data_IF_329852663220
#
_entry.id   IF_329852663220
#
_cell.length_a   1.000
_cell.length_b   1.000
_cell.length_c   1.000
_cell.angle_alpha   90.00
_cell.angle_beta   90.00
_cell.angle_gamma   90.00
#
_symmetry.space_group_name_H-M   'P 1'
#
loop_
_entity.id
_entity.type
_entity.pdbx_description
1 polymer ?
#
# COMPACT_ATOMS: atom_id res chain seq x y z
N UNK A 1 -46.48 -41.80 60.63
CA UNK A 1 -46.75 -40.43 60.05
C UNK A 1 -45.60 -39.89 59.20
N UNK A 2 -45.60 -39.54 58.05
CA UNK A 2 -44.96 -39.19 56.96
C UNK A 2 -43.07 -39.60 56.48
N UNK A 3 -43.00 -40.48 55.57
CA UNK A 3 -41.95 -40.06 54.69
C UNK A 3 -42.57 -39.77 53.61
N UNK A 4 -41.82 -38.68 52.98
CA UNK A 4 -41.82 -39.02 51.55
C UNK A 4 -41.20 -37.63 50.61
N UNK A 5 -40.23 -37.11 50.44
CA UNK A 5 -39.64 -36.83 49.03
C UNK A 5 -40.29 -35.66 48.11
N UNK A 6 -39.78 -34.48 48.31
CA UNK A 6 -38.94 -33.94 46.93
C UNK A 6 -38.79 -32.66 46.68
N UNK A 7 -36.89 -32.74 46.54
CA UNK A 7 -36.10 -31.57 47.01
C UNK A 7 -35.98 -31.55 45.52
N UNK A 8 -36.83 -30.74 43.93
CA UNK A 8 -36.64 -30.72 42.61
C UNK A 8 -35.73 -29.87 42.57
N UNK A 9 -33.60 -29.98 42.58
CA UNK A 9 -33.20 -29.27 41.76
C UNK A 9 -32.99 -28.87 40.26
N UNK A 10 -33.62 -28.31 40.00
CA UNK A 10 -33.57 -27.45 38.67
C UNK A 10 -32.56 -26.79 38.29
N UNK A 11 -31.71 -27.31 37.66
CA UNK A 11 -30.49 -27.26 37.34
C UNK A 11 -30.99 -26.83 36.06
N UNK A 12 -30.99 -25.23 35.55
CA UNK A 12 -31.23 -24.27 34.47
C UNK A 12 -29.45 -23.85 33.71
N UNK A 13 -29.21 -25.05 33.02
CA UNK A 13 -28.57 -24.90 32.16
C UNK A 13 -28.75 -24.17 31.21
N UNK A 14 -28.10 -22.43 31.43
CA UNK A 14 -27.87 -21.55 30.69
C UNK A 14 -27.16 -21.61 29.34
N UNK A 15 -27.69 -22.20 28.03
CA UNK A 15 -26.47 -22.18 26.79
C UNK A 15 -26.49 -21.07 26.50
N UNK A 16 -25.42 -19.90 27.32
CA UNK A 16 -24.73 -18.80 26.21
C UNK A 16 -23.90 -18.98 25.08
N UNK A 17 -25.29 -19.16 24.09
CA UNK A 17 -24.26 -19.19 22.67
C UNK A 17 -23.75 -18.03 22.69
N UNK A 18 -22.36 -17.70 22.82
CA UNK A 18 -21.38 -16.72 22.39
C UNK A 18 -21.73 -16.84 20.42
N UNK A 19 -22.34 -15.96 19.85
CA UNK A 19 -22.09 -16.19 18.52
C UNK A 19 -20.59 -15.21 18.24
N UNK A 20 -19.77 -16.40 17.97
CA UNK A 20 -18.54 -15.67 17.45
C UNK A 20 -18.60 -14.25 16.55
N UNK A 21 -18.50 -13.12 16.60
CA UNK A 21 -18.50 -12.29 16.20
C UNK A 21 -17.35 -12.38 15.48
N UNK A 22 -16.96 -13.27 14.54
CA UNK A 22 -15.87 -12.68 13.60
C UNK A 22 -15.71 -11.43 13.12
N UNK A 23 -14.75 -10.76 13.45
CA UNK A 23 -14.14 -9.65 12.78
C UNK A 23 -14.21 -9.65 11.08
N UNK A 24 -15.11 -8.60 10.36
CA UNK A 24 -14.94 -8.70 9.33
C UNK A 24 -13.85 -7.97 9.24
N UNK A 25 -12.82 -8.38 9.14
CA UNK A 25 -11.50 -8.05 8.83
C UNK A 25 -11.62 -7.30 7.64
N UNK A 26 -11.31 -5.93 7.39
CA UNK A 26 -11.55 -5.45 6.22
C UNK A 26 -10.46 -5.57 5.42
N UNK A 27 -10.09 -6.50 4.71
CA UNK A 27 -8.98 -6.95 4.38
C UNK A 27 -8.13 -6.31 3.08
N UNK A 28 -8.94 -5.22 2.63
CA UNK A 28 -8.72 -4.26 1.70
C UNK A 28 -7.62 -3.28 1.95
N UNK A 29 -6.63 -2.69 1.53
CA UNK A 29 -6.13 -1.81 1.79
C UNK A 29 -5.57 -0.63 1.14
N UNK A 30 -5.25 0.39 1.58
CA UNK A 30 -5.22 1.82 0.88
C UNK A 30 -4.27 2.49 1.72
N UNK A 31 -3.76 3.84 0.82
CA UNK A 31 -2.24 4.53 1.21
C UNK A 31 -3.52 6.02 2.10
N UNK A 32 -2.94 6.64 3.30
CA UNK A 32 -3.42 7.40 4.21
C UNK A 32 -2.47 8.59 4.44
N UNK A 33 -1.23 8.22 4.23
CA UNK A 33 -0.47 9.55 4.42
C UNK A 33 0.57 9.58 3.38
N UNK A 34 0.99 10.32 2.36
CA UNK A 34 0.27 11.62 2.27
C UNK A 34 -1.05 10.85 1.30
N UNK A 35 -2.47 11.74 2.12
CA UNK A 35 -3.56 11.18 1.45
C UNK A 35 -4.12 11.60 0.12
N UNK A 36 -4.26 10.51 -0.72
CA UNK A 36 -4.66 10.75 -1.70
C UNK A 36 -6.31 11.37 -1.83
N UNK A 37 -6.05 11.73 -3.24
CA UNK A 37 -7.43 12.62 -3.73
C UNK A 37 -8.13 11.75 -4.47
N UNK A 38 -9.79 10.98 -3.54
CA UNK A 38 -10.65 9.91 -4.09
C UNK A 38 -11.30 10.44 -5.19
N UNK A 39 -11.10 9.44 -6.16
CA UNK A 39 -12.96 9.45 -7.35
C UNK A 39 -14.34 9.68 -6.63
N UNK A 40 -14.08 9.20 -5.35
CA UNK A 40 -15.38 8.66 -4.60
C UNK A 40 -15.28 8.95 -3.24
N UNK A 41 -16.33 9.80 -2.65
CA UNK A 41 -16.67 9.57 -1.15
C UNK A 41 -17.28 8.26 -0.69
N UNK A 42 -17.48 7.28 -1.27
CA UNK A 42 -17.79 5.84 -0.98
C UNK A 42 -16.74 4.77 0.11
N UNK A 43 -16.75 4.31 1.54
CA UNK A 43 -15.92 3.75 2.07
C UNK A 43 -15.77 2.24 1.51
N UNK A 44 -16.66 1.77 0.91
CA UNK A 44 -16.23 0.46 0.57
C UNK A 44 -16.11 0.61 -0.84
N UNK A 45 -16.02 1.33 -1.47
CA UNK A 45 -15.78 1.59 -3.12
C UNK A 45 -14.27 1.75 -2.98
N UNK A 46 -13.42 3.21 -1.95
CA UNK A 46 -12.33 3.40 -1.59
C UNK A 46 -11.14 2.22 -1.22
N UNK A 47 -12.45 1.10 -1.04
CA UNK A 47 -11.29 0.18 -0.28
C UNK A 47 -11.53 -1.57 -0.93
N UNK A 48 -12.06 -1.15 -2.24
CA UNK A 48 -12.36 -2.10 -3.45
C UNK A 48 -10.80 -1.95 -3.56
N UNK A 49 -10.84 -3.92 -3.63
CA UNK A 49 -9.59 -4.31 -4.58
C UNK A 49 -9.37 -3.46 -5.82
N UNK A 50 -8.32 -3.84 -6.50
CA UNK A 50 -8.51 -2.86 -8.09
C UNK A 50 -8.77 -4.31 -9.18
N UNK A 51 -8.37 -5.14 -8.65
CA UNK A 51 -8.61 -6.42 -9.31
C UNK A 51 -8.29 -8.06 -8.66
N UNK A 52 -9.52 -9.04 -8.51
CA UNK A 52 -9.32 -10.07 -8.22
C UNK A 52 -8.89 -11.22 -9.20
N UNK A 53 -7.54 -11.83 -9.40
CA UNK A 53 -6.63 -12.13 -10.59
C UNK A 53 -7.21 -13.68 -10.91
N UNK A 54 -7.70 -14.58 -9.97
CA UNK A 54 -7.77 -15.89 -10.06
C UNK A 54 -8.95 -16.44 -11.05
N UNK A 55 -9.82 -15.53 -11.59
CA UNK A 55 -10.70 -15.43 -13.03
C UNK A 55 -9.89 -14.50 -13.57
N UNK A 56 -8.49 -14.38 -13.97
CA UNK A 56 -8.83 -13.74 -14.87
C UNK A 56 -7.33 -14.30 -15.92
N UNK A 57 -7.52 -15.69 -15.80
CA UNK A 57 -6.51 -16.02 -16.92
C UNK A 57 -5.12 -16.14 -16.36
N UNK A 58 -5.18 -15.71 -14.60
CA UNK A 58 -3.86 -16.39 -14.57
C UNK A 58 -3.23 -17.40 -13.24
N UNK A 59 -2.75 -17.91 -13.70
CA UNK A 59 -2.01 -19.31 -12.73
C UNK A 59 -1.39 -18.95 -11.52
N UNK A 60 -2.32 -18.45 -10.54
CA UNK A 60 -2.16 -18.17 -9.23
C UNK A 60 -1.21 -18.93 -8.32
N UNK A 61 -1.05 -18.79 -7.60
CA UNK A 61 0.32 -19.62 -6.68
C UNK A 61 1.07 -18.99 -5.68
N UNK A 62 1.67 -19.47 -4.41
CA UNK A 62 1.97 -18.75 -3.37
C UNK A 62 3.11 -17.59 -3.94
N UNK A 63 3.66 -18.24 -4.37
CA UNK A 63 5.25 -17.89 -4.74
C UNK A 63 5.05 -16.87 -5.95
N UNK A 64 4.81 -15.85 -6.15
CA UNK A 64 4.17 -14.94 -6.64
C UNK A 64 6.23 -13.88 -7.13
N UNK A 65 6.91 -13.50 -6.77
CA UNK A 65 8.05 -13.38 -6.99
C UNK A 65 8.82 -14.41 -8.18
N UNK A 66 9.00 -15.64 -7.96
CA UNK A 66 9.35 -16.54 -8.82
C UNK A 66 7.97 -16.39 -10.00
N UNK A 67 6.65 -16.23 -10.02
CA UNK A 67 5.99 -16.56 -11.67
C UNK A 67 6.26 -15.13 -11.73
N UNK A 68 6.59 -13.95 -11.14
CA UNK A 68 6.84 -13.01 -12.09
C UNK A 68 7.83 -12.81 -12.98
N UNK A 69 8.87 -13.10 -12.39
CA UNK A 69 10.28 -13.69 -13.07
C UNK A 69 10.18 -14.49 -14.25
N UNK A 70 9.70 -16.02 -13.90
CA UNK A 70 9.59 -16.51 -15.18
C UNK A 70 8.57 -15.93 -16.31
N UNK A 71 7.80 -15.19 -15.97
CA UNK A 71 6.49 -14.31 -17.08
C UNK A 71 7.21 -13.14 -17.55
N UNK A 72 8.48 -13.14 -17.06
CA UNK A 72 9.50 -11.76 -17.43
C UNK A 72 9.05 -10.11 -17.63
N UNK A 73 8.19 -9.91 -15.85
CA UNK A 73 7.77 -8.47 -15.28
C UNK A 73 9.21 -8.81 -15.01
N UNK A 74 9.98 -7.03 -14.89
CA UNK A 74 11.16 -7.13 -13.89
C UNK A 74 10.75 -6.53 -12.33
N UNK A 75 9.60 -6.26 -12.10
CA UNK A 75 8.82 -5.39 -11.06
C UNK A 75 7.27 -6.13 -10.51
N UNK A 76 6.86 -5.60 -9.35
CA UNK A 76 5.09 -5.52 -9.19
C UNK A 76 4.64 -4.77 -10.24
N UNK A 77 5.22 -3.40 -10.03
CA UNK A 77 4.70 -2.10 -10.54
C UNK A 77 4.90 -2.50 -12.03
N UNK A 78 6.02 -2.95 -12.58
CA UNK A 78 5.77 -3.67 -14.08
C UNK A 78 4.57 -4.78 -14.36
N UNK A 79 4.48 -5.74 -13.11
CA UNK A 79 3.36 -6.89 -13.72
C UNK A 79 1.97 -5.82 -13.54
N UNK A 80 1.73 -4.74 -12.68
CA UNK A 80 0.32 -4.29 -12.50
C UNK A 80 0.14 -3.15 -13.62
N UNK A 81 1.47 -2.45 -14.07
CA UNK A 81 1.00 -1.47 -15.29
C UNK A 81 1.22 -2.27 -16.53
N UNK A 82 1.62 -3.28 -16.90
CA UNK A 82 1.33 -3.50 -17.97
C UNK A 82 0.43 -5.10 -18.37
N UNK A 83 0.44 -5.76 -17.53
CA UNK A 83 -0.29 -7.53 -17.39
C UNK A 83 -1.82 -7.03 -17.72
N UNK A 84 -2.20 -7.53 -18.73
CA UNK A 84 -3.92 -7.76 -18.90
C UNK A 84 -5.02 -8.15 -18.23
N UNK A 85 -5.69 -7.62 -17.14
CA UNK A 85 -6.93 -7.82 -16.48
C UNK A 85 -7.78 -6.88 -16.61
N UNK A 86 -8.56 -7.09 -16.23
CA UNK A 86 -9.92 -5.79 -16.34
C UNK A 86 -10.37 -5.45 -14.68
N UNK A 87 -10.17 -4.31 -14.29
CA UNK A 87 -9.84 -3.54 -12.89
C UNK A 87 -11.37 -3.54 -12.46
N UNK A 88 -11.86 -3.14 -11.15
CA UNK A 88 -13.37 -2.65 -11.07
C UNK A 88 -13.28 -1.90 -11.19
N UNK A 89 -14.91 -2.19 -11.93
CA UNK A 89 -15.60 -0.77 -12.11
C UNK A 89 -15.85 0.06 -12.00
N UNK A 90 -15.56 1.57 -12.20
CA UNK A 90 -15.22 2.88 -11.36
C UNK A 90 -14.06 3.02 -11.58
N UNK A 91 -12.74 2.27 -10.97
CA UNK A 91 -11.25 2.13 -10.47
C UNK A 91 -10.93 2.78 -12.16
N UNK A 92 -9.61 3.30 -12.19
CA UNK A 92 -8.72 3.58 -13.20
C UNK A 92 -7.66 2.90 -13.10
N UNK A 93 -7.32 2.30 -14.59
CA UNK A 93 -5.88 0.90 -14.34
C UNK A 93 -4.81 1.39 -13.66
N UNK A 94 -4.62 2.71 -13.51
CA UNK A 94 -3.10 3.13 -13.11
C UNK A 94 -3.56 4.06 -11.93
N UNK A 95 -4.43 3.87 -11.43
CA UNK A 95 -4.58 5.01 -10.25
C UNK A 95 -5.75 4.20 -9.44
N UNK A 96 -6.16 3.16 -9.37
CA UNK A 96 -7.53 2.85 -8.51
C UNK A 96 -8.60 3.97 -8.32
N UNK A 97 -8.52 3.94 -7.47
CA UNK A 97 -10.12 5.24 -7.09
C UNK A 97 -9.29 6.24 -6.98
N UNK A 98 -8.62 6.74 -7.21
CA UNK A 98 -7.37 7.91 -6.77
C UNK A 98 -7.78 8.62 -8.05
N UNK A 99 -8.09 10.23 -8.05
CA UNK A 99 -7.33 11.37 -8.83
C UNK A 99 -6.42 11.17 -9.32
N UNK A 100 -5.99 10.42 -10.63
CA UNK A 100 -4.28 11.26 -11.26
C UNK A 100 -4.00 12.70 -11.47
N UNK A 101 -4.86 13.36 -11.17
CA UNK A 101 -5.23 14.42 -11.86
C UNK A 101 -5.08 15.59 -9.49
N UNK A 102 -4.93 15.00 -9.38
CA UNK A 102 -4.57 15.29 -7.68
C UNK A 102 -4.25 16.58 -7.50
N UNK A 103 -4.69 17.50 -6.59
CA UNK A 103 -3.61 18.53 -5.99
C UNK A 103 -2.89 18.19 -5.18
N UNK A 104 -1.33 18.49 -5.48
CA UNK A 104 -0.33 18.09 -4.88
C UNK A 104 0.13 18.63 -3.39
N UNK A 105 0.14 17.46 -2.91
CA UNK A 105 0.14 17.22 -1.28
C UNK A 105 1.52 17.81 -0.67
N UNK A 106 2.02 18.33 -0.08
CA UNK A 106 3.12 18.70 0.84
C UNK A 106 3.74 17.59 1.46
N UNK A 107 4.99 16.85 0.98
CA UNK A 107 6.03 15.98 1.80
C UNK A 107 5.61 15.74 2.97
N UNK A 108 5.25 14.58 3.81
CA UNK A 108 4.71 14.57 5.01
C UNK A 108 6.12 14.72 5.61
N UNK A 109 5.58 15.37 6.84
CA UNK A 109 6.79 15.57 8.47
C UNK A 109 7.61 14.33 8.16
N UNK A 110 8.85 13.95 8.57
CA UNK A 110 9.58 13.55 8.64
C UNK A 110 9.59 11.85 7.89
N UNK A 111 9.54 12.35 6.50
CA UNK A 111 9.35 11.21 5.41
C UNK A 111 8.56 10.17 5.64
N UNK A 112 7.31 10.47 6.12
CA UNK A 112 6.23 9.79 6.53
C UNK A 112 5.40 9.55 5.29
N UNK A 113 5.00 8.07 5.47
CA UNK A 113 4.03 7.55 4.50
C UNK A 113 3.33 6.60 5.57
N UNK A 114 1.83 6.54 5.35
CA UNK A 114 0.59 5.77 5.88
C UNK A 114 -0.21 4.91 4.94
N UNK A 115 -0.50 3.22 5.60
CA UNK A 115 -1.13 2.63 5.00
C UNK A 115 -2.18 2.31 5.94
N UNK A 116 -3.28 1.49 5.45
CA UNK A 116 -4.26 0.65 6.25
C UNK A 116 -3.72 -0.85 6.79
N UNK A 117 -2.40 -0.99 6.12
CA UNK A 117 -1.24 -1.97 6.87
C UNK A 117 -1.33 -2.67 5.17
N UNK A 118 -0.71 -4.29 6.04
CA UNK A 118 -0.55 -5.24 4.84
C UNK A 118 -1.42 -6.36 5.11
N UNK A 119 -2.77 -6.99 4.82
CA UNK A 119 -2.89 -8.19 5.99
C UNK A 119 -3.19 -9.61 4.87
N UNK A 120 -2.38 -9.25 3.84
CA UNK A 120 -1.96 -10.72 3.57
C UNK A 120 -0.55 -10.74 2.65
N UNK A 121 0.01 -11.95 3.16
CA UNK A 121 1.11 -12.38 2.64
C UNK A 121 1.37 -11.54 0.72
N UNK A 122 2.42 -11.32 0.90
CA UNK A 122 2.70 -10.58 -1.10
C UNK A 122 3.72 -9.39 -1.08
N UNK A 123 3.70 -9.12 -2.23
CA UNK A 123 4.65 -8.25 -2.89
C UNK A 123 4.18 -6.79 -2.38
N UNK A 124 4.98 -5.84 -2.17
CA UNK A 124 4.76 -4.45 -2.36
C UNK A 124 6.02 -3.80 -2.84
N UNK A 125 5.83 -2.41 -3.62
CA UNK A 125 6.35 -1.52 -3.84
C UNK A 125 5.85 -0.14 -3.78
N UNK A 126 6.89 1.18 -3.56
CA UNK A 126 6.40 2.59 -3.49
C UNK A 126 7.43 2.60 -4.47
N UNK A 127 6.98 3.85 -4.98
CA UNK A 127 7.49 4.58 -6.28
C UNK A 127 7.35 6.25 -6.00
N UNK A 128 8.36 7.01 -6.12
CA UNK A 128 8.49 8.08 -6.50
C UNK A 128 8.83 8.35 -7.91
N UNK A 129 7.74 8.73 -9.01
CA UNK A 129 7.62 8.65 -10.44
C UNK A 129 8.03 7.47 -10.49
N UNK A 130 9.53 7.20 -11.20
CA UNK A 130 10.01 6.18 -11.80
C UNK A 130 11.27 5.87 -11.17
N UNK A 131 11.34 6.23 -9.54
CA UNK A 131 12.17 5.69 -8.83
C UNK A 131 11.53 4.44 -7.55
N UNK A 132 12.35 3.31 -7.50
CA UNK A 132 11.28 3.07 -6.57
C UNK A 132 12.02 2.87 -5.20
N UNK A 133 11.22 3.23 -3.88
CA UNK A 133 11.98 3.91 -2.75
C UNK A 133 11.12 2.98 -1.33
N UNK A 134 10.72 2.05 -1.58
CA UNK A 134 10.03 1.54 -0.71
C UNK A 134 9.83 -0.41 -1.47
N UNK A 135 10.43 -1.57 -0.89
CA UNK A 135 10.04 -3.09 -1.68
C UNK A 135 9.88 -4.19 -0.78
N UNK A 136 9.34 -5.01 -1.39
CA UNK A 136 9.66 -6.27 -0.11
C UNK A 136 8.85 -7.50 -0.95
N UNK A 137 9.36 -8.56 -1.13
CA UNK A 137 8.70 -10.40 -1.90
C UNK A 137 7.21 -10.28 -0.91
N UNK A 138 7.54 -10.33 0.57
CA UNK A 138 6.55 -10.36 1.66
C UNK A 138 6.03 -8.88 2.46
N UNK A 139 5.53 -8.08 2.59
CA UNK A 139 4.96 -6.83 3.03
C UNK A 139 4.25 -6.71 4.16
N UNK A 140 3.74 -8.06 4.49
CA UNK A 140 2.69 -8.16 5.42
C UNK A 140 3.86 -9.08 6.65
N UNK A 141 5.07 -9.78 6.11
CA UNK A 141 5.69 -9.96 7.42
C UNK A 141 7.02 -8.33 7.34
N UNK A 142 7.44 -8.15 6.08
CA UNK A 142 8.68 -7.36 6.66
C UNK A 142 8.30 -6.03 7.28
N UNK A 143 7.07 -5.56 7.20
CA UNK A 143 6.28 -3.85 7.00
C UNK A 143 4.83 -4.56 8.12
N UNK A 144 5.07 -4.67 9.65
CA UNK A 144 3.82 -5.19 10.17
C UNK A 144 2.75 -4.62 10.70
N UNK A 145 3.44 -2.82 10.56
CA UNK A 145 3.02 -1.50 11.19
C UNK A 145 2.03 -0.95 9.90
N UNK A 146 1.65 0.15 9.90
CA UNK A 146 1.10 0.56 9.16
C UNK A 146 1.75 2.00 8.75
N UNK A 147 3.23 2.61 9.55
CA UNK A 147 3.61 3.63 9.47
C UNK A 147 5.38 3.09 8.97
N UNK A 148 5.44 3.95 7.34
CA UNK A 148 6.48 3.97 6.82
C UNK A 148 7.34 4.69 6.73
N UNK A 149 9.03 4.46 6.63
CA UNK A 149 9.36 5.89 6.39
C UNK A 149 10.20 6.03 4.74
N UNK A 150 9.94 6.62 3.69
CA UNK A 150 10.22 7.00 2.93
C UNK A 150 10.99 7.55 2.37
N UNK A 151 12.04 7.42 1.26
CA UNK A 151 12.42 8.66 0.73
C UNK A 151 12.20 9.41 -0.19
N UNK A 152 11.88 10.65 0.28
CA UNK A 152 11.33 11.48 -0.70
C UNK A 152 12.45 12.25 -1.74
N UNK A 153 13.69 12.12 -1.28
CA UNK A 153 14.62 12.52 -2.22
C UNK A 153 14.70 12.71 -3.69
N UNK A 154 14.21 11.98 -4.19
CA UNK A 154 14.05 11.47 -5.90
C UNK A 154 13.29 12.45 -6.21
N UNK A 155 12.23 13.09 -5.25
CA UNK A 155 10.79 13.79 -5.81
C UNK A 155 11.87 15.32 -5.81
N UNK A 156 11.51 15.55 -7.17
CA UNK A 156 12.27 17.59 -7.21
C UNK A 156 11.22 18.42 -7.74
N UNK A 157 10.38 18.94 -7.50
CA UNK A 157 9.40 20.19 -7.56
C UNK A 157 7.97 18.94 -7.01
N UNK A 158 6.88 18.68 -7.79
CA UNK A 158 5.87 17.49 -7.65
C UNK A 158 6.56 16.42 -8.66
N UNK A 159 5.91 15.15 -7.24
CA UNK A 159 5.95 13.72 -7.91
C UNK A 159 5.07 13.16 -7.75
N UNK A 160 5.21 12.01 -8.25
CA UNK A 160 3.76 10.95 -8.23
C UNK A 160 4.07 9.92 -7.07
N UNK A 161 3.66 9.66 -6.19
CA UNK A 161 3.58 8.26 -5.06
C UNK A 161 2.83 7.97 -5.49
N UNK A 162 3.09 6.65 -6.23
CA UNK A 162 2.57 5.31 -6.60
C UNK A 162 2.58 4.29 -5.12
N UNK A 163 1.67 3.55 -4.69
CA UNK A 163 1.64 2.12 -4.19
C UNK A 163 1.05 1.85 -4.30
N UNK A 164 2.15 0.00 -4.59
CA UNK A 164 1.55 -1.30 -5.00
C UNK A 164 1.80 -1.96 -4.15
N UNK A 165 0.91 -2.92 -3.99
CA UNK A 165 0.41 -4.44 -3.38
C UNK A 165 -0.18 -5.35 -3.84
N UNK A 166 0.15 -6.41 -4.13
CA UNK A 166 -0.75 -7.79 -4.39
C UNK A 166 -0.96 -8.51 -3.31
N UNK A 167 -1.81 -8.93 -2.36
CA UNK A 167 -2.66 -9.74 -1.64
C UNK A 167 -2.16 -11.46 -2.09
N UNK A 168 -1.55 -12.34 -1.70
CA UNK A 168 -1.73 -13.59 -2.19
C UNK A 168 -2.53 -14.31 -0.97
N UNK A 169 -3.31 -15.02 -1.31
CA UNK A 169 -4.33 -15.42 -0.03
C UNK A 169 -4.57 -17.06 -0.79
N UNK A 170 -4.65 -17.66 0.40
CA UNK A 170 -5.24 -19.18 -0.04
C UNK A 170 -6.54 -19.53 0.69
N UNK A 171 -7.74 -19.38 -0.12
CA UNK A 171 -8.90 -19.82 -0.03
C UNK A 171 -9.41 -21.02 -0.57
N UNK A 172 -10.72 -22.05 -0.09
CA UNK A 172 -10.97 -22.96 -0.64
C UNK A 172 -10.15 -23.79 -1.33
N UNK A 173 -9.06 -24.34 -0.99
CA UNK A 173 -7.89 -24.95 -1.50
C UNK A 173 -6.92 -23.65 -2.90
N UNK A 174 -7.32 -23.39 -3.03
CA UNK A 174 -6.67 -22.15 -4.19
C UNK A 174 -5.88 -21.10 -3.54
N UNK A 175 -4.84 -21.24 -4.48
CA UNK A 175 -4.50 -19.52 -4.03
C UNK A 175 -5.27 -18.37 -5.01
N UNK A 176 -5.33 -17.25 -4.58
CA UNK A 176 -5.98 -15.81 -5.12
C UNK A 176 -5.39 -14.64 -4.90
N UNK A 177 -4.45 -14.11 -6.41
CA UNK A 177 -4.31 -12.83 -6.03
C UNK A 177 -5.14 -11.31 -5.87
N UNK A 178 -5.08 -10.92 -5.43
CA UNK A 178 -5.78 -9.75 -4.82
C UNK A 178 -4.65 -8.60 -5.01
N UNK A 179 -5.27 -7.86 -6.05
CA UNK A 179 -4.58 -6.28 -6.65
C UNK A 179 -4.80 -5.52 -6.04
N UNK A 180 -4.42 -4.42 -4.73
CA UNK A 180 -4.96 -4.02 -3.60
C UNK A 180 -4.26 -2.10 -4.27
N UNK A 181 -3.51 -2.76 -4.90
CA UNK A 181 -2.64 -1.02 -4.74
C UNK A 181 -2.33 -0.49 -5.68
N UNK A 182 -3.15 0.29 -6.53
CA UNK A 182 -2.92 1.41 -7.39
C UNK A 182 -3.02 2.94 -6.56
N UNK A 183 -3.20 2.92 -5.22
CA UNK A 183 -3.54 4.81 -5.07
C UNK A 183 -1.95 5.94 -5.36
N UNK A 184 -2.83 6.62 -5.85
CA UNK A 184 -1.91 8.01 -6.37
C UNK A 184 -2.08 8.96 -5.63
N UNK A 185 -0.93 9.39 -4.94
CA UNK A 185 -0.80 10.77 -4.70
C UNK A 185 0.58 11.94 -4.79
N UNK A 186 0.39 12.96 -4.67
CA UNK A 186 0.84 13.34 -6.03
C UNK A 186 1.92 14.75 -4.41
N UNK A 187 3.58 13.99 -3.35
CA UNK A 187 3.95 14.74 -3.10
C UNK A 187 5.00 16.07 -3.92
N UNK A 188 4.72 17.30 -3.45
CA UNK A 188 5.58 18.15 -3.52
C UNK A 188 6.91 18.91 -2.38
N UNK A 189 7.70 19.11 -2.79
CA UNK A 189 9.27 19.98 -2.11
C UNK A 189 8.54 21.45 -1.72
N UNK A 190 7.33 21.88 -2.25
CA UNK A 190 6.83 23.35 -1.94
C UNK A 190 6.38 23.06 -0.56
N UNK A 191 6.21 24.58 -0.05
CA UNK A 191 6.02 25.01 1.13
C UNK A 191 4.47 24.75 0.98
N UNK A 192 3.76 24.01 1.23
CA UNK A 192 1.93 23.99 1.62
C UNK A 192 1.94 23.91 2.68
N UNK A 193 0.96 24.91 3.21
CA UNK A 193 1.03 25.28 4.69
C UNK A 193 0.55 24.39 5.63
N UNK A 194 1.27 24.03 6.76
CA UNK A 194 0.76 23.21 7.47
C UNK A 194 -0.63 23.21 8.15
N UNK A 195 -1.09 21.81 7.90
CA UNK A 195 -2.18 21.31 7.26
C UNK A 195 -2.16 20.48 9.08
N UNK A 196 -2.02 21.43 10.02
CA UNK A 196 -1.93 21.10 11.64
C UNK A 196 -3.28 20.29 11.68
N UNK A 197 -3.71 19.23 11.65
CA UNK A 197 -5.00 18.75 11.98
C UNK A 197 -4.87 18.27 13.75
N UNK A 198 -5.04 20.09 14.25
CA UNK A 198 -5.16 19.97 15.45
C UNK A 198 -6.58 18.90 16.41
N UNK A 199 -6.74 18.05 16.88
CA UNK A 199 -7.44 16.92 17.20
C UNK A 199 -7.88 17.81 18.68
N UNK A 200 -9.68 18.07 18.56
CA UNK A 200 -9.88 18.96 19.21
C UNK A 200 -10.68 18.38 20.43
N UNK A 201 -10.08 18.24 21.46
CA UNK A 201 -11.12 18.38 22.67
C UNK A 201 -11.51 19.39 22.81
N UNK A 202 -12.61 19.49 23.85
CA UNK A 202 -13.47 20.76 24.38
C UNK A 202 -13.49 20.75 25.61
N UNK A 203 -13.14 22.03 25.32
CA UNK A 203 -12.90 22.70 27.16
C UNK A 203 -13.45 24.13 27.02
N UNK A 204 -15.00 24.11 27.58
CA UNK A 204 -15.86 25.06 28.57
C UNK A 204 -15.24 26.75 28.26
N UNK A 205 -16.40 27.80 27.72
CA UNK A 205 -16.04 28.79 27.88
C UNK A 205 -15.94 29.94 28.87
N UNK A 206 -15.44 30.93 28.61
CA UNK A 206 -15.72 32.40 29.38
C UNK A 206 -14.79 33.17 29.69
N UNK A 207 -14.88 34.52 30.15
CA UNK A 207 -15.00 35.34 29.04
C UNK A 207 -13.51 36.84 28.82
N UNK A 208 -13.92 37.36 28.17
CA UNK A 208 -12.80 38.28 27.82
C UNK A 208 -12.69 39.73 28.34
N UNK A 209 -11.70 40.37 27.50
CA UNK A 209 -11.48 41.98 27.76
C UNK A 209 -10.04 42.21 28.68
N UNK A 210 -9.48 43.55 28.18
CA UNK A 210 -7.85 43.53 27.96
C UNK A 210 -7.61 45.00 28.40
N UNK A 211 -5.91 45.12 28.18
CA UNK A 211 -5.60 45.86 28.21
C UNK A 211 -3.47 46.06 27.30
N UNK A 212 -3.40 46.15 26.17
CA UNK A 212 -3.08 47.91 25.61
C UNK A 212 -1.43 48.27 25.50
N UNK A 213 -1.00 48.91 24.79
CA UNK A 213 0.57 49.59 24.42
C UNK A 213 1.81 49.14 24.94
N UNK A 214 2.55 49.41 23.94
CA UNK A 214 3.88 49.45 24.01
C UNK A 214 4.85 49.25 22.38
N UNK A 215 4.65 50.22 21.21
CA UNK A 215 5.59 50.22 20.32
C UNK A 215 6.79 51.03 21.24
N UNK A 216 7.64 50.60 20.17
CA UNK A 216 8.88 51.59 19.82
C UNK A 216 9.95 50.50 19.24
N UNK A 217 10.01 51.10 18.15
CA UNK A 217 12.06 50.87 17.05
C UNK A 217 12.93 51.23 17.48
N UNK A 218 14.17 50.71 17.41
CA UNK A 218 15.35 52.27 16.91
C UNK A 218 16.39 51.08 16.86
N UNK A 219 17.15 50.39 15.73
CA UNK A 219 18.54 50.88 15.97
C UNK A 219 19.60 49.64 15.68
N UNK A 220 20.05 49.34 14.71
CA UNK A 220 21.58 48.91 14.42
C UNK A 220 22.33 49.21 15.27
N UNK A 221 23.81 48.75 14.94
CA UNK A 221 25.22 49.18 14.39
C UNK A 221 25.43 47.97 13.42
N UNK A 222 25.78 48.48 12.23
CA UNK A 222 26.93 48.62 11.05
C UNK A 222 28.41 47.43 11.67
N UNK A 223 28.94 46.08 10.93
CA UNK A 223 30.35 46.37 10.82
C UNK A 223 30.36 44.99 9.97
N UNK A 224 30.27 44.95 8.75
CA UNK A 224 31.29 45.40 7.85
C UNK A 224 32.58 44.34 7.87
N UNK A 225 32.63 43.70 7.00
CA UNK A 225 34.23 43.07 6.46
C UNK A 225 33.67 42.58 4.78
N UNK A 226 34.60 42.68 4.08
CA UNK A 226 34.52 42.85 2.82
C UNK A 226 35.72 42.10 1.77
N UNK A 227 35.30 41.18 0.86
CA UNK A 227 36.63 40.78 0.12
C UNK A 227 37.38 39.63 0.51
N UNK A 228 37.69 38.74 -0.26
CA UNK A 228 37.61 38.66 -1.80
C UNK A 228 38.06 37.18 -2.28
N UNK A 229 37.43 36.99 -3.56
CA UNK A 229 37.54 35.55 -4.65
C UNK A 229 38.63 34.91 -4.55
N UNK A 230 38.43 33.95 -4.93
CA UNK A 230 39.75 33.32 -5.73
C UNK A 230 38.95 32.02 -6.86
N UNK A 231 39.31 32.33 -7.87
CA UNK A 231 39.53 30.99 -8.78
C UNK A 231 40.44 31.24 -9.60
N UNK A 232 40.85 30.32 -9.97
CA UNK A 232 40.83 29.56 -11.61
C UNK A 232 41.45 28.31 -11.44
N UNK A 233 40.75 27.61 -12.33
CA UNK A 233 41.04 26.04 -13.34
C UNK A 233 42.11 25.56 -12.77
N UNK A 234 42.18 23.69 -13.40
CA UNK A 234 42.39 23.86 -14.65
C UNK A 234 42.31 21.52 -14.09
N UNK A 235 41.59 21.08 -15.03
CA UNK A 235 41.98 20.73 -15.97
C UNK A 235 42.50 19.30 -15.93
N UNK A 236 42.01 18.13 -15.48
CA UNK A 236 43.10 16.75 -16.52
C UNK A 236 42.40 15.76 -16.70
N UNK A 237 42.16 15.15 -17.91
CA UNK A 237 40.38 14.07 -18.48
C UNK A 237 41.72 12.38 -18.58
N UNK A 238 41.61 11.68 -19.16
CA UNK A 238 40.91 10.48 -18.41
C UNK A 238 42.25 9.60 -18.15
N UNK A 239 42.05 8.69 -17.70
CA UNK A 239 43.09 7.47 -17.83
C UNK A 239 42.14 6.10 -17.98
N UNK A 240 41.84 5.65 -19.04
CA UNK A 240 41.84 4.67 -19.59
C UNK A 240 42.58 3.07 -19.05
N UNK A 241 41.80 2.09 -18.54
CA UNK A 241 42.57 0.68 -18.21
C UNK A 241 41.03 -0.44 -18.45
N UNK A 242 40.97 -0.88 -19.58
CA UNK A 242 42.13 -2.00 -20.27
C UNK A 242 41.23 -3.57 -19.68
N UNK A 243 40.55 -3.72 -20.79
CA UNK A 243 39.84 -5.31 -20.37
C UNK A 243 40.96 -6.36 -20.25
N UNK A 244 40.61 -7.53 -20.01
CA UNK A 244 40.55 -8.74 -20.48
C UNK A 244 39.61 -9.69 -20.57
N UNK A 245 40.11 -10.59 -21.74
CA UNK A 245 39.26 -11.21 -22.60
C UNK A 245 38.35 -12.64 -21.90
N UNK A 246 37.11 -12.43 -22.54
CA UNK A 246 36.17 -14.07 -22.38
C UNK A 246 36.91 -15.02 -22.07
N UNK A 247 36.25 -15.59 -21.54
CA UNK A 247 35.94 -17.00 -21.65
C UNK A 247 34.33 -17.87 -21.45
N UNK A 248 34.28 -18.71 -22.03
CA UNK A 248 33.11 -19.14 -22.36
C UNK A 248 33.28 -20.65 -22.63
N UNK A 249 32.08 -21.30 -21.27
CA UNK A 249 31.57 -22.61 -20.74
C UNK A 249 31.32 -22.98 -21.77
N UNK A 250 31.26 -24.29 -22.62
CA UNK A 250 30.02 -24.89 -23.81
C UNK A 250 28.91 -25.17 -22.86
N UNK A 251 27.46 -25.25 -23.93
CA UNK A 251 26.10 -25.73 -23.51
C UNK A 251 25.76 -26.87 -23.38
N UNK A 252 25.42 -27.11 -22.30
CA UNK A 252 25.17 -28.29 -22.03
C UNK A 252 23.29 -28.50 -22.53
N UNK A 253 23.06 -29.48 -22.97
CA UNK A 253 21.58 -29.62 -23.20
C UNK A 253 20.72 -29.97 -22.21
N UNK A 254 19.34 -29.53 -22.00
CA UNK A 254 18.58 -29.87 -21.17
C UNK A 254 17.75 -31.50 -21.75
N UNK A 255 18.20 -32.17 -20.80
CA UNK A 255 17.44 -33.34 -20.81
C UNK A 255 16.31 -33.08 -20.83
N UNK A 256 15.05 -33.77 -21.67
CA UNK A 256 13.63 -33.67 -21.40
C UNK A 256 13.36 -34.10 -19.89
N UNK A 257 12.34 -33.66 -19.59
CA UNK A 257 11.33 -33.85 -18.18
C UNK A 257 10.20 -33.69 -18.89
N UNK A 258 9.42 -35.13 -18.13
CA UNK A 258 8.19 -35.12 -18.90
C UNK A 258 6.94 -34.74 -18.03
N UNK A 259 5.96 -34.26 -18.94
CA UNK A 259 5.41 -33.34 -18.81
C UNK A 259 4.02 -34.49 -17.51
N UNK A 260 3.18 -33.92 -16.81
CA UNK A 260 2.25 -34.13 -15.59
C UNK A 260 1.14 -33.93 -16.99
N UNK A 261 0.68 -35.25 -16.67
CA UNK A 261 -0.95 -35.39 -17.52
C UNK A 261 -2.08 -34.18 -17.31
N UNK A 262 -2.92 -33.68 -18.24
CA UNK A 262 -4.04 -32.47 -18.76
C UNK A 262 -4.95 -33.16 -17.96
N UNK A 263 -5.29 -32.40 -16.75
CA UNK A 263 -6.66 -32.69 -16.15
C UNK A 263 -7.66 -31.91 -17.26
N UNK A 264 -9.14 -32.40 -17.04
CA UNK A 264 -9.92 -32.09 -18.08
C UNK A 264 -10.51 -30.53 -17.09
N UNK A 265 -11.13 -29.59 -18.05
CA UNK A 265 -11.86 -28.22 -17.71
C UNK A 265 -13.17 -28.71 -16.98
N UNK A 266 -13.07 -28.34 -15.42
CA UNK A 266 -14.50 -28.13 -14.53
C UNK A 266 -15.05 -27.00 -15.17
N UNK A 267 -16.68 -27.06 -15.73
CA UNK A 267 -17.09 -25.90 -15.79
C UNK A 267 -18.38 -25.60 -14.69
N UNK A 268 -17.56 -24.30 -14.33
CA UNK A 268 -18.05 -23.51 -12.71
C UNK A 268 -19.05 -22.36 -13.94
N UNK A 269 -20.28 -22.77 -13.02
CA UNK A 269 -21.45 -22.11 -14.06
C UNK A 269 -21.76 -20.94 -13.43
N UNK A 270 -22.22 -19.92 -14.03
CA UNK A 270 -22.27 -18.58 -13.67
C UNK A 270 -22.48 -17.60 -12.37
N UNK A 271 -22.18 -16.89 -11.75
CA UNK A 271 -22.43 -16.49 -10.26
C UNK A 271 -23.86 -15.59 -10.41
N UNK A 272 -24.73 -16.73 -9.32
CA UNK A 272 -25.61 -15.88 -9.20
C UNK A 272 -25.58 -15.26 -7.86
N UNK A 273 -26.57 -13.72 -8.04
CA UNK A 273 -26.75 -13.33 -6.63
C UNK A 273 -26.64 -13.57 -5.64
N UNK A 274 -25.83 -12.99 -4.74
CA UNK A 274 -25.80 -12.96 -3.17
C UNK A 274 -27.04 -12.98 -2.70
N UNK A 275 -28.04 -13.72 -2.22
CA UNK A 275 -29.23 -13.69 -1.46
C UNK A 275 -29.05 -13.80 -0.44
N UNK A 276 -28.98 -14.03 0.79
CA UNK A 276 -29.42 -14.09 2.36
C UNK A 276 -29.46 -15.90 1.98
N UNK A 277 -28.93 -16.95 2.40
CA UNK A 277 -29.71 -18.19 3.20
C UNK A 277 -28.50 -19.09 4.44
N UNK A 278 -29.31 -18.82 5.34
CA UNK A 278 -29.35 -19.50 6.56
C UNK A 278 -27.85 -20.91 6.23
N UNK A 279 -27.51 -21.32 7.07
CA UNK A 279 -26.85 -22.64 6.97
C UNK A 279 -27.29 -23.70 8.16
N UNK A 280 -28.05 -24.72 7.52
CA UNK A 280 -28.21 -25.45 8.38
C UNK A 280 -27.43 -26.91 8.25
N UNK A 281 -27.39 -27.64 9.15
CA UNK A 281 -26.02 -28.62 9.84
C UNK A 281 -25.93 -29.53 9.10
#
# INVERSE_FOLDING_TARGET
MVYSISQTLVVSATLSSLALLAPTADAHQIVLLPEPQWTTSDKDTKYNPLAFLENQGFATQEDFASWRDQNGYKSLRDFMDNAKYEVTSGADFSCGFTDPKGTPQPIPAGNAMRSTGYTHDGPCEVWLDDTMVLQGDNCHEKFPGKDYTVDYSSCKGTCTLRWYWLGVRFLKNAYSWQSDGTSQSTPSTGSGGSGATTESTPATEAPSTPTLFGSQAVQTPTSSDTASAQTPSATDAPTTFGSPATDSPAAQTPTTMDAPATAAPMTWGAPTTWGQRSLRK
#
